data_IF_334029334105
#
_entry.id   IF_334029334105
#
_cell.length_a   1.000
_cell.length_b   1.000
_cell.length_c   1.000
_cell.angle_alpha   90.00
_cell.angle_beta   90.00
_cell.angle_gamma   90.00
#
_symmetry.space_group_name_H-M   'P 1'
#
loop_
_entity.id
_entity.type
_entity.pdbx_description
1 polymer ?
#
# COMPACT_ATOMS: atom_id res chain seq x y z
N UNK A 1 0.76 -50.80 -1.59
CA UNK A 1 -1.17 -51.55 -1.59
C UNK A 1 -1.63 -50.12 -0.59
N UNK A 2 -1.87 -49.20 -1.09
CA UNK A 2 -3.88 -49.12 -1.71
C UNK A 2 -4.59 -48.81 0.06
N UNK A 3 -5.17 -47.90 -0.19
CA UNK A 3 -5.92 -47.27 -0.92
C UNK A 3 -7.11 -46.31 0.10
N UNK A 4 -7.03 -45.07 -0.29
CA UNK A 4 -8.35 -44.21 -0.24
C UNK A 4 -8.68 -43.68 1.27
N UNK A 5 -8.30 -43.25 1.93
CA UNK A 5 -8.52 -42.83 3.42
C UNK A 5 -9.38 -41.15 3.41
N UNK A 6 -9.15 -40.81 1.78
CA UNK A 6 -9.96 -39.65 0.96
C UNK A 6 -11.32 -39.44 1.69
N UNK A 7 -11.58 -40.01 2.60
CA UNK A 7 -13.01 -39.66 3.58
C UNK A 7 -13.75 -38.50 3.47
N UNK A 8 -15.03 -38.03 3.47
CA UNK A 8 -15.64 -36.91 2.95
C UNK A 8 -15.27 -35.82 4.92
N UNK A 9 -14.58 -36.36 5.78
CA UNK A 9 -14.50 -35.64 6.75
C UNK A 9 -13.35 -34.24 6.75
N UNK A 10 -12.62 -34.09 5.58
CA UNK A 10 -11.82 -32.78 5.24
C UNK A 10 -12.59 -31.84 5.04
N UNK A 11 -13.79 -32.54 4.10
CA UNK A 11 -15.33 -31.29 3.69
C UNK A 11 -16.13 -31.09 4.84
N UNK A 12 -16.43 -31.99 5.71
CA UNK A 12 -17.68 -31.76 6.30
C UNK A 12 -17.50 -31.14 7.73
N UNK A 13 -16.05 -31.67 8.70
CA UNK A 13 -15.16 -31.03 9.53
C UNK A 13 -15.43 -29.53 9.40
N UNK A 14 -15.01 -28.63 7.73
CA UNK A 14 -14.88 -27.29 7.93
C UNK A 14 -16.38 -26.26 7.34
N UNK A 15 -17.11 -27.25 7.02
CA UNK A 15 -18.90 -27.29 6.80
C UNK A 15 -19.15 -26.81 8.25
N UNK A 16 -19.02 -27.74 9.02
CA UNK A 16 -19.64 -27.83 10.58
C UNK A 16 -19.43 -26.96 10.83
N UNK A 17 -17.49 -26.61 11.02
CA UNK A 17 -17.56 -25.30 11.51
C UNK A 17 -17.90 -24.20 11.03
N UNK A 18 -17.67 -23.70 10.00
CA UNK A 18 -18.75 -22.44 9.32
C UNK A 18 -19.91 -22.69 10.16
N UNK A 19 -20.91 -23.21 9.52
CA UNK A 19 -22.27 -23.89 10.23
C UNK A 19 -22.30 -22.93 11.58
N UNK A 20 -21.71 -23.77 12.74
CA UNK A 20 -21.27 -23.41 14.27
C UNK A 20 -20.67 -21.90 14.27
N UNK A 21 -20.58 -21.31 13.82
CA UNK A 21 -20.38 -19.61 13.42
C UNK A 21 -21.35 -19.56 13.38
N UNK A 22 -21.89 -19.31 11.91
CA UNK A 22 -23.25 -18.48 11.97
C UNK A 22 -24.14 -19.14 12.81
N UNK A 23 -24.42 -20.21 13.37
CA UNK A 23 -25.32 -20.12 14.27
C UNK A 23 -25.34 -19.78 15.52
N UNK A 24 -24.36 -19.56 15.77
CA UNK A 24 -23.51 -18.77 17.12
C UNK A 24 -23.30 -17.66 16.73
N UNK A 25 -23.14 -16.62 15.63
CA UNK A 25 -23.65 -15.48 15.30
C UNK A 25 -24.98 -15.50 15.37
N UNK A 26 -25.94 -15.96 14.77
CA UNK A 26 -27.20 -15.80 15.05
C UNK A 26 -27.37 -15.68 16.30
N UNK A 27 -27.54 -16.32 17.11
CA UNK A 27 -27.35 -16.38 18.36
C UNK A 27 -27.18 -15.18 19.13
N UNK A 28 -26.00 -14.59 18.77
CA UNK A 28 -25.35 -13.63 19.77
C UNK A 28 -25.61 -12.33 19.11
N UNK A 29 -26.59 -12.18 18.02
CA UNK A 29 -27.17 -10.84 17.13
C UNK A 29 -28.60 -10.94 17.94
N UNK A 30 -28.88 -12.20 18.09
CA UNK A 30 -30.47 -11.92 19.17
C UNK A 30 -30.46 -11.50 20.22
N UNK A 31 -29.51 -11.77 21.46
CA UNK A 31 -29.14 -12.26 22.77
C UNK A 31 -28.46 -10.87 23.29
N UNK A 32 -27.31 -10.86 22.01
CA UNK A 32 -26.31 -9.59 23.13
C UNK A 32 -25.83 -8.40 22.86
N UNK A 33 -26.17 -8.34 20.99
CA UNK A 33 -26.13 -6.96 20.27
C UNK A 33 -27.21 -6.93 19.53
N UNK A 34 -28.35 -6.31 19.70
CA UNK A 34 -29.35 -6.18 18.97
C UNK A 34 -29.12 -4.99 17.67
N UNK A 35 -28.47 -4.69 17.66
CA UNK A 35 -27.91 -3.48 16.21
C UNK A 35 -26.95 -4.28 15.19
N UNK A 36 -26.81 -5.58 16.20
CA UNK A 36 -25.93 -6.78 14.98
C UNK A 36 -26.97 -7.16 13.89
N UNK A 37 -26.63 -6.77 12.49
CA UNK A 37 -27.65 -7.26 11.61
C UNK A 37 -27.48 -8.79 11.65
N UNK A 38 -28.97 -9.62 11.71
CA UNK A 38 -28.72 -11.55 11.33
C UNK A 38 -27.81 -11.71 9.99
N UNK A 39 -27.47 -12.65 10.02
CA UNK A 39 -26.61 -13.69 8.74
C UNK A 39 -27.49 -12.87 7.45
N UNK A 40 -28.31 -13.55 7.67
CA UNK A 40 -29.87 -13.27 6.59
C UNK A 40 -29.86 -11.82 6.09
N UNK A 41 -29.96 -11.19 7.15
CA UNK A 41 -29.70 -9.71 6.96
C UNK A 41 -29.07 -8.79 6.19
N UNK A 42 -27.53 -9.55 6.35
CA UNK A 42 -26.25 -9.03 6.18
C UNK A 42 -26.31 -9.52 4.67
N UNK A 43 -26.67 -10.58 4.39
CA UNK A 43 -26.45 -11.18 3.08
C UNK A 43 -27.52 -10.23 1.89
N UNK A 44 -28.43 -9.82 2.54
CA UNK A 44 -29.82 -9.27 1.76
C UNK A 44 -29.22 -7.90 1.27
N UNK A 45 -28.42 -6.89 2.24
CA UNK A 45 -27.85 -5.67 2.47
C UNK A 45 -26.55 -6.03 0.86
N UNK A 46 -25.38 -6.76 1.25
CA UNK A 46 -24.39 -7.66 0.83
C UNK A 46 -24.59 -7.93 -1.17
N UNK A 47 -25.73 -8.51 -1.03
CA UNK A 47 -26.34 -9.38 -2.78
C UNK A 47 -26.03 -8.36 -3.53
N UNK A 48 -26.97 -6.93 -3.78
CA UNK A 48 -26.68 -6.02 -4.94
C UNK A 48 -25.46 -5.21 -4.51
N UNK A 49 -24.37 -5.00 -4.08
CA UNK A 49 -22.93 -5.17 -3.96
C UNK A 49 -22.38 -5.92 -4.96
N UNK A 50 -22.61 -7.32 -4.66
CA UNK A 50 -22.19 -8.37 -5.59
C UNK A 50 -22.61 -8.80 -6.97
N UNK A 51 -23.88 -8.58 -6.80
CA UNK A 51 -24.47 -8.71 -8.68
C UNK A 51 -24.84 -7.61 -9.68
N UNK A 52 -24.65 -6.31 -8.08
CA UNK A 52 -24.50 -5.08 -9.49
C UNK A 52 -23.19 -4.81 -9.54
N UNK A 53 -21.99 -5.04 -9.65
CA UNK A 53 -20.61 -4.66 -9.25
C UNK A 53 -20.03 -3.59 -9.71
N UNK A 54 -21.09 -3.09 -10.78
CA UNK A 54 -20.11 -1.70 -11.77
C UNK A 54 -21.50 -0.27 -11.62
N UNK A 55 -22.44 -0.86 -10.70
CA UNK A 55 -23.59 0.38 -10.44
C UNK A 55 -22.75 1.16 -9.46
N UNK A 56 -23.06 2.82 -10.03
CA UNK A 56 -22.89 3.83 -8.74
C UNK A 56 -23.64 4.19 -8.15
N UNK A 57 -24.48 3.80 -6.42
CA UNK A 57 -25.43 4.50 -6.07
C UNK A 57 -25.41 5.40 -5.17
N UNK A 58 -24.07 5.66 -4.54
CA UNK A 58 -23.51 6.69 -4.09
C UNK A 58 -22.26 6.77 -3.72
N UNK A 59 -21.65 8.17 -3.08
CA UNK A 59 -20.30 8.17 -2.80
C UNK A 59 -19.34 6.63 -2.00
N UNK A 60 -19.73 6.71 -1.27
CA UNK A 60 -19.71 5.53 -0.05
C UNK A 60 -20.21 3.75 -0.49
N UNK A 61 -22.00 4.31 -1.19
CA UNK A 61 -22.20 2.95 -1.57
C UNK A 61 -22.01 2.83 -3.03
N UNK A 62 -21.19 1.82 -3.62
CA UNK A 62 -20.56 1.41 -5.00
C UNK A 62 -20.40 0.19 -5.24
N UNK A 63 -20.63 -0.79 -6.23
CA UNK A 63 -20.17 -2.17 -6.36
C UNK A 63 -18.85 -2.11 -6.57
N UNK A 64 -18.54 -3.55 -5.89
CA UNK A 64 -17.62 -4.13 -5.37
C UNK A 64 -16.29 -3.41 -6.31
N UNK A 65 -16.57 -3.63 -7.66
CA UNK A 65 -15.54 -3.44 -8.53
C UNK A 65 -15.06 -2.11 -9.37
N UNK A 66 -16.40 -1.08 -9.14
CA UNK A 66 -16.02 0.12 -9.10
C UNK A 66 -15.60 0.49 -7.60
N UNK A 67 -15.62 0.36 -6.62
CA UNK A 67 -15.26 0.70 -5.64
C UNK A 67 -13.62 0.63 -5.10
N UNK A 68 -13.36 -0.53 -5.87
CA UNK A 68 -11.92 -1.48 -5.90
C UNK A 68 -11.13 -0.47 -6.84
N UNK A 69 -11.62 -0.79 -8.06
CA UNK A 69 -11.29 0.30 -9.16
C UNK A 69 -10.41 1.67 -8.45
N UNK A 70 -11.98 2.08 -8.20
CA UNK A 70 -11.67 3.74 -7.78
C UNK A 70 -9.92 3.94 -6.52
N UNK A 71 -10.26 3.04 -5.62
CA UNK A 71 -9.33 2.86 -4.71
C UNK A 71 -7.80 2.65 -5.35
N UNK A 72 -8.46 1.78 -6.23
CA UNK A 72 -6.37 1.22 -7.18
C UNK A 72 -6.05 2.59 -7.95
N UNK A 73 -6.90 3.32 -8.30
CA UNK A 73 -6.38 4.55 -9.27
C UNK A 73 -5.76 5.31 -7.98
N UNK A 74 -7.02 5.60 -6.78
CA UNK A 74 -6.21 6.61 -5.97
C UNK A 74 -4.55 6.75 -5.61
N UNK A 75 -4.54 4.67 -5.13
CA UNK A 75 -3.27 4.48 -4.58
C UNK A 75 -2.17 4.70 -5.39
N UNK A 76 -2.58 4.31 -6.64
CA UNK A 76 -1.56 4.54 -8.06
C UNK A 76 -1.16 5.61 -7.93
N UNK A 77 -2.12 6.53 -8.13
CA UNK A 77 -2.02 8.17 -8.30
C UNK A 77 -0.70 8.72 -7.34
N UNK A 78 -1.45 8.61 -5.68
CA UNK A 78 -0.35 8.62 -4.59
C UNK A 78 0.64 8.06 -4.94
N UNK A 79 0.92 7.10 -4.91
CA UNK A 79 2.38 6.24 -4.98
C UNK A 79 3.10 6.70 -6.37
N UNK A 80 2.82 7.25 -7.19
CA UNK A 80 3.69 7.92 -8.47
C UNK A 80 4.02 9.29 -8.03
N UNK A 81 3.24 9.72 -7.33
CA UNK A 81 3.46 11.55 -6.52
C UNK A 81 4.58 10.81 -5.51
N UNK A 82 4.40 10.14 -5.06
CA UNK A 82 5.65 9.51 -4.17
C UNK A 82 6.95 8.90 -5.11
N UNK A 83 6.57 8.75 -6.28
CA UNK A 83 8.07 8.10 -6.82
C UNK A 83 8.73 9.52 -7.00
N UNK A 84 7.94 10.34 -7.64
CA UNK A 84 8.47 10.92 -8.12
C UNK A 84 9.33 12.18 -7.35
N UNK A 85 8.78 12.67 -5.95
CA UNK A 85 9.61 13.20 -5.23
C UNK A 85 10.34 12.35 -4.54
N UNK A 86 10.20 11.40 -3.92
CA UNK A 86 11.03 10.11 -2.86
C UNK A 86 12.17 9.64 -3.59
N UNK A 87 11.95 9.03 -4.95
CA UNK A 87 13.13 8.61 -6.25
C UNK A 87 14.01 10.12 -5.91
N UNK A 88 14.15 10.69 -6.56
CA UNK A 88 15.42 12.05 -6.52
C UNK A 88 15.94 12.78 -5.38
N UNK A 89 15.05 12.76 -3.76
CA UNK A 89 15.72 13.22 -2.60
C UNK A 89 16.26 11.51 -2.13
N UNK A 90 15.69 10.15 -2.42
CA UNK A 90 16.42 9.03 -1.93
C UNK A 90 17.89 8.66 -2.24
N UNK A 91 18.06 9.47 -4.03
CA UNK A 91 18.91 9.47 -4.59
C UNK A 91 20.09 9.87 -3.90
N UNK A 92 19.65 11.39 -4.16
CA UNK A 92 20.71 12.71 -3.42
C UNK A 92 21.08 12.27 -1.60
N UNK A 93 20.34 11.42 -0.95
CA UNK A 93 20.72 10.81 0.38
C UNK A 93 21.49 9.64 -0.09
N UNK A 94 21.36 8.97 -1.11
CA UNK A 94 22.09 7.95 -0.92
C UNK A 94 24.01 8.36 -1.66
N UNK A 95 23.84 9.47 -2.55
CA UNK A 95 24.96 9.45 -2.73
C UNK A 95 26.05 10.64 -2.43
N UNK A 96 25.10 11.17 -0.89
CA UNK A 96 25.89 12.07 -0.30
C UNK A 96 25.56 11.99 1.51
N UNK A 97 27.01 11.46 1.32
CA UNK A 97 27.49 10.93 3.15
C UNK A 97 26.71 12.49 4.15
N UNK A 98 27.35 13.24 3.57
CA UNK A 98 26.78 14.62 4.61
C UNK A 98 25.18 14.55 4.69
N UNK A 99 24.54 14.68 3.74
CA UNK A 99 22.95 14.76 3.64
C UNK A 99 22.32 13.71 3.76
N UNK A 100 22.74 12.35 4.25
CA UNK A 100 22.67 11.09 4.76
C UNK A 100 22.42 11.12 6.34
N UNK A 101 23.60 12.01 7.10
CA UNK A 101 23.66 12.15 8.41
C UNK A 101 22.71 13.06 8.28
N UNK A 102 22.49 14.27 7.85
CA UNK A 102 21.54 15.23 8.76
C UNK A 102 20.24 14.91 8.13
N UNK A 103 20.01 14.21 7.63
CA UNK A 103 18.03 13.26 7.53
C UNK A 103 17.95 12.46 8.44
N UNK A 104 19.32 11.55 8.63
CA UNK A 104 18.91 10.78 9.54
C UNK A 104 17.85 10.26 10.29
N UNK A 105 18.36 11.58 11.28
CA UNK A 105 17.06 11.60 12.71
C UNK A 105 15.80 11.70 11.82
N UNK A 106 15.81 12.45 11.26
CA UNK A 106 13.68 12.94 11.01
C UNK A 106 13.27 11.60 10.13
N UNK A 107 14.36 10.64 9.46
CA UNK A 107 14.14 9.74 8.85
C UNK A 107 13.52 8.33 9.65
N UNK A 108 14.58 8.49 11.07
CA UNK A 108 14.28 7.79 11.83
C UNK A 108 12.93 7.88 12.88
N UNK A 109 12.65 9.16 12.81
CA UNK A 109 11.61 9.64 13.84
C UNK A 109 10.00 9.42 12.53
N UNK A 110 10.45 9.55 11.24
CA UNK A 110 9.59 9.08 10.59
C UNK A 110 8.76 8.19 10.26
N UNK A 111 9.99 7.11 10.29
CA UNK A 111 9.33 5.89 10.11
C UNK A 111 9.31 5.03 10.75
N UNK A 112 8.31 5.06 12.08
CA UNK A 112 7.17 4.49 12.61
C UNK A 112 6.22 4.97 12.60
N UNK A 113 5.82 5.66 11.84
CA UNK A 113 4.33 6.98 12.04
C UNK A 113 3.13 6.13 11.32
N UNK A 114 2.04 5.82 11.58
CA UNK A 114 1.42 5.25 11.17
C UNK A 114 0.49 5.90 10.04
N UNK A 115 0.18 5.55 8.51
CA UNK A 115 -0.22 6.03 7.77
C UNK A 115 -1.64 7.41 8.25
N UNK A 116 -2.20 5.95 9.39
CA UNK A 116 -3.83 6.24 9.32
C UNK A 116 -3.61 8.25 10.31
N UNK A 117 -2.82 8.25 10.95
CA UNK A 117 -2.47 9.52 11.70
C UNK A 117 -2.05 10.71 10.53
N UNK A 118 -2.02 10.17 9.56
CA UNK A 118 -2.25 11.47 8.17
C UNK A 118 -3.26 11.99 8.06
N UNK A 119 -4.30 10.71 8.12
CA UNK A 119 -5.35 11.65 7.01
C UNK A 119 -5.95 12.34 7.53
N UNK A 120 -6.41 12.49 8.91
CA UNK A 120 -6.97 13.97 9.77
C UNK A 120 -6.68 15.03 9.34
N UNK A 121 -5.11 14.89 9.47
CA UNK A 121 -4.20 16.34 8.95
C UNK A 121 -4.45 16.60 7.24
N UNK A 122 -5.13 15.72 6.58
CA UNK A 122 -5.20 16.01 5.21
C UNK A 122 -6.57 16.11 4.78
N UNK A 123 -7.66 15.74 5.80
CA UNK A 123 -8.68 16.32 5.52
C UNK A 123 -8.69 17.89 6.07
N UNK A 124 -7.90 18.32 7.19
CA UNK A 124 -8.35 19.52 7.27
C UNK A 124 -7.45 20.41 6.62
N UNK A 125 -6.58 20.10 5.82
CA UNK A 125 -5.57 21.01 4.83
C UNK A 125 -7.03 20.83 3.66
N UNK A 126 -7.26 19.99 3.29
CA UNK A 126 -8.47 19.86 2.06
C UNK A 126 -9.38 19.77 1.93
N UNK A 127 -9.85 19.53 3.33
CA UNK A 127 -11.48 19.92 3.18
C UNK A 127 -12.39 18.73 2.20
N UNK A 128 -11.86 18.34 1.40
CA UNK A 128 -12.30 16.73 0.68
C UNK A 128 -11.30 15.20 0.95
N UNK A 129 -12.21 14.59 1.01
CA UNK A 129 -11.73 12.91 1.30
C UNK A 129 -10.64 12.47 0.20
N UNK A 130 -11.02 12.77 -1.18
CA UNK A 130 -10.07 12.35 -2.10
C UNK A 130 -8.77 12.52 -1.88
N UNK A 131 -8.54 13.74 -1.86
CA UNK A 131 -7.16 15.23 -1.96
C UNK A 131 -6.55 14.17 -0.35
N UNK A 132 -7.18 14.11 0.58
CA UNK A 132 -6.42 13.79 1.91
C UNK A 132 -6.30 12.60 1.82
N UNK A 133 -6.89 11.56 1.22
CA UNK A 133 -6.36 9.83 1.51
C UNK A 133 -5.20 10.37 -0.03
N UNK A 134 -4.94 11.11 -0.93
CA UNK A 134 -3.84 11.11 -1.93
C UNK A 134 -2.83 11.80 -1.12
N UNK A 135 -3.10 12.65 -0.68
CA UNK A 135 -1.21 12.94 0.51
C UNK A 135 -1.30 12.03 1.49
N UNK A 136 -1.99 11.57 1.98
CA UNK A 136 -1.81 10.28 3.17
C UNK A 136 -0.87 9.35 2.29
N UNK A 137 -1.43 9.03 1.04
CA UNK A 137 -0.81 7.61 0.58
C UNK A 137 0.41 8.14 -0.21
N UNK A 138 0.92 9.43 -0.47
CA UNK A 138 1.76 9.70 -0.93
C UNK A 138 2.83 9.94 0.31
N UNK A 139 2.52 10.94 1.31
CA UNK A 139 3.33 10.97 2.30
C UNK A 139 3.63 9.74 3.14
N UNK A 140 3.16 8.33 3.22
CA UNK A 140 3.62 7.34 3.65
C UNK A 140 4.45 6.60 2.67
N UNK A 141 4.12 6.42 1.45
CA UNK A 141 4.82 5.64 0.20
C UNK A 141 6.01 6.79 0.18
N UNK A 142 6.33 7.80 0.33
CA UNK A 142 7.70 8.72 0.17
C UNK A 142 8.81 7.72 0.78
N UNK A 143 8.83 7.54 2.44
CA UNK A 143 9.67 7.45 3.15
C UNK A 143 10.17 5.86 2.51
N UNK A 144 9.61 5.13 2.76
CA UNK A 144 9.91 3.91 1.89
C UNK A 144 10.82 3.75 0.63
N UNK A 145 9.92 4.91 -0.29
CA UNK A 145 10.67 4.84 -1.36
C UNK A 145 11.95 5.61 -1.56
N UNK A 146 11.52 6.78 -0.75
CA UNK A 146 13.55 7.32 -0.57
C UNK A 146 14.63 6.14 0.11
N UNK A 147 14.17 5.94 1.56
CA UNK A 147 14.63 4.74 2.26
C UNK A 147 15.48 3.69 1.08
N UNK A 148 14.67 3.01 0.29
CA UNK A 148 15.10 2.25 -0.75
C UNK A 148 15.72 2.66 -1.77
N UNK A 149 15.50 3.52 -2.27
CA UNK A 149 16.04 4.64 -3.38
C UNK A 149 17.82 4.84 -2.82
N UNK A 150 17.73 5.10 -1.65
CA UNK A 150 19.33 5.92 -1.03
C UNK A 150 19.90 4.45 -0.75
N UNK A 151 19.37 3.34 -0.62
CA UNK A 151 20.15 2.17 -0.47
C UNK A 151 20.82 1.59 -1.67
N UNK A 152 19.77 1.50 -2.61
CA UNK A 152 20.37 1.36 -3.97
C UNK A 152 21.24 2.25 -4.57
N UNK A 153 20.96 3.54 -4.00
CA UNK A 153 22.21 4.53 -4.81
C UNK A 153 23.48 4.63 -4.17
N UNK A 154 23.53 3.78 -3.16
CA UNK A 154 24.95 3.55 -2.09
C UNK A 154 25.51 2.58 -2.46
N UNK A 155 24.32 1.24 -2.99
CA UNK A 155 25.01 0.02 -3.59
C UNK A 155 25.70 0.15 -5.21
N UNK A 156 25.97 1.34 -5.46
CA UNK A 156 26.39 1.36 -7.08
C UNK A 156 28.33 1.35 -6.48
N UNK A 157 28.67 0.64 -7.26
CA UNK A 157 30.60 0.42 -7.43
C UNK A 157 30.94 1.78 -6.83
N UNK A 158 32.07 2.49 -6.17
CA UNK A 158 32.95 3.17 -6.59
C UNK A 158 33.71 3.51 -7.90
N UNK A 159 33.64 2.21 -8.55
CA UNK A 159 34.70 2.53 -9.75
C UNK A 159 33.48 3.05 -11.09
N UNK A 160 32.61 2.42 -10.73
CA UNK A 160 31.59 3.54 -12.25
C UNK A 160 31.59 4.99 -11.88
N UNK A 161 32.00 5.02 -10.14
CA UNK A 161 31.70 7.14 -10.17
C UNK A 161 33.11 7.61 -10.59
N UNK A 162 34.11 6.78 -10.06
CA UNK A 162 35.41 7.17 -10.73
C UNK A 162 36.09 7.01 -12.25
N UNK A 163 35.41 6.19 -12.93
CA UNK A 163 34.58 6.24 -14.55
C UNK A 163 34.32 7.48 -15.13
N UNK A 164 32.99 8.03 -14.10
CA UNK A 164 32.21 9.05 -14.70
C UNK A 164 33.12 10.32 -14.62
N UNK A 165 33.98 10.48 -13.42
CA UNK A 165 35.13 11.22 -12.98
C UNK A 165 35.70 11.35 -13.79
N UNK A 166 36.51 10.45 -14.19
CA UNK A 166 37.66 10.54 -15.42
C UNK A 166 37.27 10.79 -16.95
N UNK A 167 35.81 10.57 -16.96
CA UNK A 167 35.37 11.23 -18.50
C UNK A 167 34.74 12.27 -18.30
N UNK A 168 34.68 13.20 -17.34
CA UNK A 168 34.16 14.57 -16.73
C UNK A 168 32.58 14.74 -17.17
N UNK A 169 32.06 13.75 -17.32
CA UNK A 169 30.51 13.39 -17.79
C UNK A 169 29.85 14.48 -16.33
N UNK A 170 28.75 15.16 -17.08
CA UNK A 170 27.96 16.01 -16.27
C UNK A 170 27.14 15.24 -15.35
N UNK A 171 26.62 15.72 -14.09
CA UNK A 171 26.10 15.09 -12.88
C UNK A 171 24.79 14.00 -13.71
N UNK A 172 23.89 14.84 -14.91
CA UNK A 172 23.13 14.45 -15.40
C UNK A 172 22.84 13.29 -16.06
N UNK A 173 24.37 13.86 -17.23
CA UNK A 173 24.49 11.85 -17.98
C UNK A 173 24.70 11.13 -17.14
N UNK A 174 25.86 11.54 -16.17
CA UNK A 174 25.92 10.17 -15.06
C UNK A 174 25.09 9.67 -14.65
N UNK A 175 23.71 10.37 -13.48
CA UNK A 175 22.33 10.18 -13.32
C UNK A 175 22.00 9.10 -14.24
N UNK A 176 21.60 9.37 -15.50
CA UNK A 176 20.93 9.09 -16.58
C UNK A 176 21.88 7.82 -16.98
N UNK A 177 22.60 7.76 -17.83
CA UNK A 177 23.58 6.93 -18.48
C UNK A 177 24.23 5.78 -17.97
N UNK A 178 24.56 6.44 -16.47
CA UNK A 178 25.87 5.36 -15.99
C UNK A 178 25.03 5.15 -14.76
N UNK A 179 24.32 5.78 -13.79
CA UNK A 179 23.84 5.02 -12.48
C UNK A 179 22.04 4.43 -12.88
N UNK A 180 21.81 5.28 -13.23
CA UNK A 180 19.81 4.26 -13.69
C UNK A 180 20.31 3.19 -13.98
N UNK A 181 20.68 2.48 -15.44
CA UNK A 181 21.08 1.57 -15.95
C UNK A 181 21.75 0.66 -14.60
N UNK A 182 22.93 0.97 -14.08
CA UNK A 182 23.87 -0.04 -13.11
C UNK A 182 22.62 -0.40 -11.82
N UNK A 183 21.59 0.56 -10.99
CA UNK A 183 20.62 0.43 -10.32
C UNK A 183 19.70 -0.71 -10.81
N UNK A 184 19.26 -0.86 -11.90
CA UNK A 184 18.06 -2.06 -12.38
C UNK A 184 18.96 -3.22 -12.64
N UNK A 185 20.53 -3.74 -12.60
CA UNK A 185 20.81 -5.11 -12.20
C UNK A 185 21.23 -4.96 -11.18
N UNK A 186 21.55 -4.22 -10.39
CA UNK A 186 21.52 -4.82 -8.66
C UNK A 186 20.63 -4.77 -7.72
#
# INVERSE_FOLDING_TARGET
MNEKTFRGDWLILPLLGVAAVVVLWAISAKTWAPNLPTPWKTWEVSEPYLAKPFEKRGELDQGILRFTWYSLILVVKGYLIALLIGTPLGFVLGMSKMFAKTFDPIIQILRPVSPLAWLPLGLVLFQKSEPAALFTIALCSMWPTVINTAVGGRAIPQDYLNVARVLNLSRMKTLFKILLPATLRC
#
